data_IF_790379276053
#
_entry.id   IF_790379276053
#
_cell.length_a   1.000
_cell.length_b   1.000
_cell.length_c   1.000
_cell.angle_alpha   90.00
_cell.angle_beta   90.00
_cell.angle_gamma   90.00
#
_symmetry.space_group_name_H-M   'P 1'
#
loop_
_entity.id
_entity.type
_entity.pdbx_description
1 polymer ?
#
# COMPACT_ATOMS: atom_id res chain seq x y z
N UNK A 1 15.32 -28.00 12.73
CA UNK A 1 15.88 -27.10 14.35
C UNK A 1 16.60 -25.97 13.57
N UNK A 2 17.26 -26.38 12.44
CA UNK A 2 18.00 -25.30 11.60
C UNK A 2 17.22 -24.21 10.28
N UNK A 3 16.34 -24.30 10.65
CA UNK A 3 14.75 -23.29 9.94
C UNK A 3 14.85 -22.33 10.73
N UNK A 4 15.06 -22.50 12.07
CA UNK A 4 14.51 -21.26 13.04
C UNK A 4 14.99 -20.23 12.85
N UNK A 5 16.83 -20.01 12.44
CA UNK A 5 16.74 -18.76 12.52
C UNK A 5 16.55 -17.95 10.91
N UNK A 6 16.27 -18.66 10.32
CA UNK A 6 15.54 -18.46 8.66
C UNK A 6 14.08 -17.26 9.05
N UNK A 7 13.35 -18.22 9.79
CA UNK A 7 12.26 -18.18 9.96
C UNK A 7 12.23 -16.60 10.52
N UNK A 8 13.06 -16.97 11.92
CA UNK A 8 13.10 -15.66 12.66
C UNK A 8 13.51 -14.24 12.11
N UNK A 9 14.81 -14.60 10.77
CA UNK A 9 15.07 -13.21 11.01
C UNK A 9 13.51 -12.77 9.58
N UNK A 10 13.33 -13.63 8.75
CA UNK A 10 12.14 -12.96 8.29
C UNK A 10 10.74 -12.33 8.97
N UNK A 11 10.88 -13.14 10.13
CA UNK A 11 9.65 -12.43 10.89
C UNK A 11 9.88 -11.15 11.15
N UNK A 12 11.54 -10.74 12.01
CA UNK A 12 11.80 -9.57 12.29
C UNK A 12 11.49 -8.49 11.45
N UNK A 13 12.22 -8.81 10.01
CA UNK A 13 12.30 -7.82 8.91
C UNK A 13 11.00 -7.47 8.60
N UNK A 14 9.80 -8.71 8.67
CA UNK A 14 8.62 -8.10 7.79
C UNK A 14 7.52 -7.61 9.22
N UNK A 15 7.73 -7.86 10.77
CA UNK A 15 7.77 -6.65 11.73
C UNK A 15 8.58 -5.30 11.23
N UNK A 16 9.56 -5.38 11.30
CA UNK A 16 9.81 -4.14 10.66
C UNK A 16 9.26 -2.96 9.76
N UNK A 17 9.40 -3.87 8.62
CA UNK A 17 8.30 -2.86 7.65
C UNK A 17 6.99 -2.89 7.47
N UNK A 18 6.48 -3.73 8.02
CA UNK A 18 5.02 -3.20 8.73
C UNK A 18 4.65 -2.12 9.89
N UNK A 19 5.66 -2.30 10.41
CA UNK A 19 6.05 -0.87 11.50
C UNK A 19 6.11 0.69 11.20
N UNK A 20 6.79 0.20 10.37
CA UNK A 20 7.22 1.40 9.30
C UNK A 20 5.87 1.68 8.49
N UNK A 21 5.25 0.39 7.93
CA UNK A 21 4.01 1.38 7.11
C UNK A 21 2.90 1.85 8.04
N UNK A 22 3.04 1.14 9.13
CA UNK A 22 2.03 1.80 10.58
C UNK A 22 1.95 3.18 10.88
N UNK A 23 3.22 3.75 10.58
CA UNK A 23 3.55 5.15 10.85
C UNK A 23 2.95 6.06 9.48
N UNK A 24 3.28 5.25 8.57
CA UNK A 24 3.21 6.09 7.49
C UNK A 24 1.78 6.23 6.80
N UNK A 25 1.18 7.40 6.52
CA UNK A 25 -0.16 7.42 6.15
C UNK A 25 -0.48 7.28 4.93
N UNK A 26 0.74 7.89 3.74
CA UNK A 26 0.97 7.84 2.60
C UNK A 26 1.56 6.46 2.00
N UNK A 27 0.96 6.31 0.84
CA UNK A 27 1.87 5.58 -0.52
C UNK A 27 3.21 5.87 -0.58
N UNK A 28 3.76 4.66 -0.19
CA UNK A 28 4.89 4.41 -0.09
C UNK A 28 6.14 4.26 -1.27
N UNK A 29 7.27 4.20 -2.25
CA UNK A 29 8.22 3.44 -2.72
C UNK A 29 8.52 2.65 -1.81
N UNK A 30 9.21 1.21 -2.52
CA UNK A 30 10.28 0.86 -1.41
C UNK A 30 11.65 1.30 -1.53
N UNK A 31 11.97 2.71 -2.09
CA UNK A 31 13.35 3.22 -1.98
C UNK A 31 13.33 4.14 -0.45
N UNK A 32 12.11 4.52 -0.62
CA UNK A 32 11.67 5.57 0.89
C UNK A 32 11.17 4.66 2.22
N UNK A 33 10.79 3.47 1.50
CA UNK A 33 10.60 2.57 2.90
C UNK A 33 12.25 2.18 3.51
N UNK A 34 12.66 1.74 2.58
CA UNK A 34 14.12 1.06 2.55
C UNK A 34 15.20 2.35 3.27
N UNK A 35 15.03 3.31 3.11
CA UNK A 35 15.75 4.53 3.62
C UNK A 35 14.70 5.38 5.09
N UNK A 36 13.63 4.71 5.15
CA UNK A 36 12.98 5.08 6.52
C UNK A 36 13.75 4.00 7.30
N UNK A 37 13.55 2.84 6.92
CA UNK A 37 14.22 1.16 7.61
C UNK A 37 15.76 1.85 8.37
N UNK A 38 16.46 2.30 7.32
CA UNK A 38 18.08 2.48 7.42
C UNK A 38 17.94 3.62 8.57
N UNK A 39 17.19 4.93 8.87
CA UNK A 39 17.07 6.04 9.82
C UNK A 39 16.84 5.34 11.06
N UNK A 40 15.80 4.06 11.02
CA UNK A 40 15.54 3.54 12.23
C UNK A 40 16.67 2.58 12.63
N UNK A 41 18.05 2.22 11.74
CA UNK A 41 18.55 1.38 11.94
C UNK A 41 18.56 0.21 11.71
N UNK A 42 17.75 0.23 11.53
CA UNK A 42 17.42 -1.25 10.71
C UNK A 42 18.38 -2.40 9.58
N UNK A 43 19.05 -3.09 9.80
CA UNK A 43 19.79 -3.53 8.07
C UNK A 43 19.20 -4.24 7.25
N UNK A 44 18.55 -3.59 7.09
CA UNK A 44 17.57 -4.90 5.26
C UNK A 44 18.19 -4.28 4.17
N UNK A 45 18.24 -4.80 3.08
CA UNK A 45 18.68 -4.67 1.48
C UNK A 45 17.80 -4.16 1.01
N UNK A 46 18.10 -3.67 0.20
CA UNK A 46 16.41 -3.03 -0.53
C UNK A 46 15.47 -4.06 -1.19
N UNK A 47 16.55 -5.18 -2.13
CA UNK A 47 16.11 -6.56 -2.44
C UNK A 47 14.97 -7.11 -1.83
N UNK A 48 15.31 -6.88 -0.13
CA UNK A 48 14.81 -7.59 0.89
C UNK A 48 13.33 -6.83 1.45
N UNK A 49 13.51 -5.70 0.82
CA UNK A 49 12.49 -4.51 1.40
C UNK A 49 11.26 -5.00 0.07
N UNK A 50 11.42 -5.11 -1.03
CA UNK A 50 10.88 -5.29 -2.10
C UNK A 50 10.29 -6.66 -2.16
N UNK A 51 10.87 -8.24 -1.54
CA UNK A 51 10.25 -9.25 -1.23
C UNK A 51 9.33 -9.27 -0.44
N UNK A 52 10.21 -8.62 0.60
CA UNK A 52 8.73 -8.42 1.92
C UNK A 52 7.53 -7.93 1.55
N UNK A 53 7.43 -6.86 0.94
CA UNK A 53 6.63 -5.97 0.60
C UNK A 53 5.50 -6.75 -0.17
N UNK A 54 6.36 -7.40 -1.63
CA UNK A 54 5.37 -8.38 -2.46
C UNK A 54 4.88 -9.74 -1.23
N UNK A 55 5.00 -9.77 -0.37
CA UNK A 55 4.47 -11.05 0.46
C UNK A 55 3.58 -10.81 1.11
N UNK A 56 3.85 -9.11 1.76
CA UNK A 56 2.63 -8.94 2.52
C UNK A 56 1.73 -8.29 1.56
N UNK A 57 1.28 -8.08 0.31
CA UNK A 57 0.52 -7.67 -0.72
C UNK A 57 -0.42 -9.19 -1.26
N UNK A 58 0.50 -9.90 -0.83
CA UNK A 58 0.03 -11.27 -1.50
C UNK A 58 -1.09 -11.93 -0.32
N UNK A 59 -0.19 -11.73 0.90
CA UNK A 59 -1.27 -12.19 2.16
C UNK A 59 -2.22 -11.13 2.44
N UNK A 60 -2.50 -9.59 1.78
CA UNK A 60 -3.59 -9.13 1.81
C UNK A 60 -2.72 -8.12 2.88
N UNK A 61 -2.26 -7.66 3.58
CA UNK A 61 -1.88 -7.16 4.56
C UNK A 61 -1.79 -5.77 4.45
N UNK A 62 -1.03 -5.54 2.77
CA UNK A 62 -0.87 -4.07 2.54
C UNK A 62 -1.42 -4.13 0.96
N UNK A 63 -1.85 -2.98 1.11
CA UNK A 63 -2.11 -2.24 -0.11
C UNK A 63 -0.85 -2.15 -1.12
N UNK A 64 -1.27 -2.20 -2.81
CA UNK A 64 0.05 -1.34 -3.34
C UNK A 64 -0.62 -0.80 -4.94
N UNK A 65 0.17 0.31 -5.26
CA UNK A 65 -0.57 0.97 -6.48
C UNK A 65 0.39 1.19 -7.23
N UNK A 66 -0.18 1.33 -9.00
CA UNK A 66 1.03 1.37 -9.50
C UNK A 66 0.96 3.37 -10.26
N UNK A 67 1.85 4.03 -10.26
CA UNK A 67 1.57 5.67 -10.66
C UNK A 67 1.60 5.55 -12.51
N UNK A 68 0.71 6.38 -13.03
CA UNK A 68 1.33 6.46 -14.48
C UNK A 68 2.58 5.97 -14.88
N UNK A 69 3.05 6.51 -13.96
CA UNK A 69 4.83 6.45 -13.95
C UNK A 69 5.67 5.17 -14.51
N UNK A 70 4.67 4.05 -13.99
CA UNK A 70 4.85 2.83 -13.38
C UNK A 70 5.80 2.00 -12.14
N UNK A 71 6.17 3.32 -11.50
CA UNK A 71 6.57 3.23 -9.91
C UNK A 71 5.35 2.77 -9.11
N UNK A 72 5.75 1.76 -8.58
CA UNK A 72 5.00 0.99 -7.39
C UNK A 72 5.22 1.33 -6.01
N UNK A 73 4.13 1.42 -5.44
CA UNK A 73 4.18 2.38 -3.95
C UNK A 73 2.98 1.39 -3.08
N UNK A 74 3.28 1.42 -2.03
CA UNK A 74 2.97 0.50 -0.62
C UNK A 74 1.87 0.82 0.05
N UNK A 75 0.81 0.53 0.85
CA UNK A 75 0.35 1.09 1.88
C UNK A 75 0.09 0.43 3.02
N UNK A 76 -0.07 0.32 4.06
CA UNK A 76 -1.21 -0.24 5.06
C UNK A 76 -2.14 0.60 5.30
N UNK A 77 -3.19 -0.03 4.52
CA UNK A 77 -5.15 0.49 5.02
C UNK A 77 -5.62 -0.11 5.98
N UNK A 78 -6.45 0.55 6.31
CA UNK A 78 -7.23 -0.44 7.10
C UNK A 78 -8.05 -1.44 6.76
N UNK A 79 -8.88 -2.32 7.54
CA UNK A 79 -9.44 -3.27 7.14
C UNK A 79 -10.97 -2.79 6.23
N UNK A 80 -12.00 -1.54 6.56
CA UNK A 80 -12.75 -1.51 6.39
C UNK A 80 -12.58 -1.07 4.98
N UNK A 81 -13.43 -1.32 3.89
CA UNK A 81 -13.62 -0.68 2.44
C UNK A 81 -13.16 0.40 2.02
N UNK A 82 -12.67 1.05 1.50
CA UNK A 82 -11.81 2.66 1.19
C UNK A 82 -11.56 2.86 0.06
N UNK A 83 -11.28 4.05 -0.48
CA UNK A 83 -10.74 4.28 -1.78
C UNK A 83 -9.88 5.44 -1.40
N UNK A 84 -9.06 5.50 -1.97
CA UNK A 84 -7.82 6.41 -2.04
C UNK A 84 -7.63 7.79 -3.29
N UNK A 85 -7.39 8.94 -2.37
CA UNK A 85 -7.18 10.04 -3.36
C UNK A 85 -5.53 10.28 -3.35
N UNK A 86 -5.31 10.32 -4.21
CA UNK A 86 -3.79 10.41 -4.43
C UNK A 86 -2.99 11.37 -5.02
N UNK A 87 -2.05 11.80 -4.16
CA UNK A 87 -1.54 13.11 -5.17
C UNK A 87 0.10 12.43 -5.59
N UNK A 88 -0.52 12.55 -7.19
CA UNK A 88 0.55 12.08 -8.32
C UNK A 88 2.33 12.46 -8.54
N UNK A 89 2.16 13.64 -7.39
CA UNK A 89 3.60 14.75 -7.88
C UNK A 89 3.92 13.44 -6.15
N UNK A 90 3.53 14.08 -4.74
CA UNK A 90 4.24 13.87 -3.42
C UNK A 90 3.82 12.51 -3.50
N UNK A 91 2.76 11.73 -3.41
CA UNK A 91 2.03 11.06 -3.16
C UNK A 91 1.24 11.00 -1.34
N UNK A 92 0.83 11.90 -1.78
CA UNK A 92 -0.01 12.16 -0.14
C UNK A 92 -1.47 11.43 -0.55
N UNK A 93 -1.92 10.71 0.20
CA UNK A 93 -3.18 10.21 0.30
C UNK A 93 -4.37 10.33 1.03
N UNK A 94 -5.23 10.56 0.64
CA UNK A 94 -6.62 10.79 1.87
C UNK A 94 -7.47 9.59 1.66
N UNK A 95 -7.70 8.52 2.55
CA UNK A 95 -9.19 7.57 2.34
C UNK A 95 -10.05 8.40 2.02
N UNK A 96 -11.23 8.17 1.38
CA UNK A 96 -12.10 8.49 1.46
C UNK A 96 -13.84 7.55 1.22
N UNK A 97 -14.36 7.07 1.73
CA UNK A 97 -15.43 6.23 1.62
C UNK A 97 -16.17 6.69 0.58
N UNK A 98 -16.66 5.99 -0.07
CA UNK A 98 -17.52 5.92 -1.44
C UNK A 98 -18.59 5.05 -1.54
N UNK A 99 -19.96 5.09 -0.71
CA UNK A 99 -21.20 3.76 -0.64
C UNK A 99 -21.71 4.40 -1.82
N UNK A 100 -22.11 5.77 -2.67
CA UNK A 100 -22.13 5.12 -3.92
C UNK A 100 -21.82 4.21 -5.00
N UNK A 101 -20.09 3.89 -4.83
CA UNK A 101 -19.45 3.25 -5.70
C UNK A 101 -19.60 1.63 -5.14
N UNK A 102 -19.72 1.45 -3.49
CA UNK A 102 -20.24 0.33 -3.52
C UNK A 102 -21.59 -0.17 -3.90
N UNK A 103 -22.14 0.67 -3.89
CA UNK A 103 -23.79 0.02 -3.97
C UNK A 103 -23.89 0.15 -5.25
N UNK A 104 -23.24 0.70 -6.29
CA UNK A 104 -23.44 0.89 -8.14
C UNK A 104 -22.61 -0.98 -8.34
N UNK A 105 -21.48 -1.19 -7.48
CA UNK A 105 -20.81 -2.23 -8.14
C UNK A 105 -21.29 -3.66 -7.31
N UNK A 106 -21.91 -3.25 -6.23
CA UNK A 106 -22.74 -4.37 -5.94
C UNK A 106 -24.09 -5.11 -6.93
N UNK A 107 -24.75 -4.07 -7.17
CA UNK A 107 -25.69 -3.67 -8.26
C UNK A 107 -24.91 -4.54 -9.55
N UNK A 108 -24.02 -4.11 -9.58
CA UNK A 108 -23.29 -4.34 -11.21
C UNK A 108 -22.95 -6.29 -10.93
N UNK A 109 -22.76 -6.91 -10.11
CA UNK A 109 -22.36 -7.95 -9.52
C UNK A 109 -23.73 -8.86 -9.61
N UNK A 110 -24.73 -8.23 -9.14
CA UNK A 110 -26.20 -8.63 -8.92
C UNK A 110 -26.65 -9.37 -10.51
N UNK A 111 -26.62 -7.90 -11.33
CA UNK A 111 -27.77 -7.62 -12.58
C UNK A 111 -27.03 -8.98 -13.21
N UNK A 112 -25.56 -8.91 -13.48
CA UNK A 112 -25.11 -10.25 -14.40
C UNK A 112 -24.63 -11.41 -13.80
N UNK A 113 -24.89 -11.57 -12.71
CA UNK A 113 -24.92 -12.94 -12.12
C UNK A 113 -23.46 -13.02 -11.52
N UNK A 114 -22.71 -12.20 -11.29
CA UNK A 114 -21.34 -12.46 -10.94
C UNK A 114 -21.25 -12.96 -9.24
N UNK A 115 -20.44 -13.15 -8.93
CA UNK A 115 -20.00 -13.94 -7.28
C UNK A 115 -18.94 -13.43 -7.42
N UNK A 116 -18.15 -13.23 -5.54
CA UNK A 116 -16.70 -13.10 -5.76
C UNK A 116 -16.26 -11.67 -5.72
N UNK A 117 -17.20 -11.00 -6.02
CA UNK A 117 -17.01 -9.68 -6.70
C UNK A 117 -15.98 -8.75 -5.69
N UNK A 118 -15.00 -8.18 -6.39
CA UNK A 118 -14.22 -6.73 -5.51
C UNK A 118 -13.82 -6.20 -6.72
N UNK A 119 -13.43 -5.24 -6.00
CA UNK A 119 -13.06 -3.36 -7.21
C UNK A 119 -12.19 -2.90 -6.16
N UNK A 120 -11.58 -2.10 -6.83
CA UNK A 120 -10.53 -1.07 -5.99
C UNK A 120 -10.96 0.26 -7.49
N UNK A 121 -10.90 1.57 -6.56
CA UNK A 121 -10.48 2.42 -7.30
C UNK A 121 -9.28 3.53 -6.71
N UNK A 122 -9.16 4.75 -7.71
CA UNK A 122 -8.10 5.29 -7.11
C UNK A 122 -8.02 6.68 -7.68
N UNK A 123 -8.39 7.48 -7.24
CA UNK A 123 -8.27 9.09 -8.05
C UNK A 123 -7.01 9.54 -8.01
N UNK A 124 -6.22 10.60 -8.75
CA UNK A 124 -5.02 10.62 -8.71
C UNK A 124 -5.85 12.29 -9.00
N UNK A 125 -5.20 12.99 -8.37
CA UNK A 125 -4.87 14.35 -9.05
C UNK A 125 -3.15 15.08 -8.06
N UNK A 126 -3.32 16.55 -8.36
CA UNK A 126 -1.98 16.99 -7.55
C UNK A 126 -2.82 17.77 -6.31
N UNK A 127 -2.19 17.69 -4.69
CA UNK A 127 -2.66 18.08 -3.81
C UNK A 127 -2.47 19.68 -4.28
N UNK A 128 -3.22 20.25 -3.13
CA UNK A 128 -3.31 21.77 -2.72
C UNK A 128 -1.61 22.71 -2.77
N UNK A 129 -0.66 21.82 -1.91
CA UNK A 129 0.62 21.93 -1.85
C UNK A 129 1.76 21.65 -2.69
N UNK A 130 1.31 20.89 -3.62
CA UNK A 130 2.25 20.68 -4.34
C UNK A 130 1.62 21.32 -6.07
N UNK A 131 0.16 21.76 -6.11
CA UNK A 131 -0.63 22.92 -6.75
C UNK A 131 -0.14 24.51 -6.82
N UNK A 132 0.42 24.36 -5.91
CA UNK A 132 0.60 25.94 -5.18
C UNK A 132 2.63 26.22 -5.74
N UNK A 133 2.62 25.36 -6.13
CA UNK A 133 4.17 25.24 -6.87
C UNK A 133 4.38 25.76 -8.42
N UNK A 134 3.26 26.01 -8.73
CA UNK A 134 3.76 26.10 -10.35
C UNK A 134 3.79 27.91 -10.39
#
# INVERSE_FOLDING_TARGET
MTQTTGATRNTRQRGEVLALLEETDDFRTPQQLHDGLRERGAKVGLTTVYRTLQMLVDAGEIDTMRLPTGEQLFRRCGRSHHHHLICRVCGTTVEVEGPAVERWADRLATEHGFTDVSHTLEIFGTCPRCGRSS
#
